data_IF_224361530039
#
_entry.id   IF_224361530039
#
_cell.length_a   1.000
_cell.length_b   1.000
_cell.length_c   1.000
_cell.angle_alpha   90.00
_cell.angle_beta   90.00
_cell.angle_gamma   90.00
#
_symmetry.space_group_name_H-M   'P 1'
#
loop_
_entity.id
_entity.type
_entity.pdbx_description
1 polymer ?
#
# COMPACT_ATOMS: atom_id res chain seq x y z
N UNK A 1 -2.60 -59.55 0.99
CA UNK A 1 -2.65 -58.47 -0.02
C UNK A 1 -3.05 -57.47 0.90
N UNK A 2 -2.17 -56.14 0.76
CA UNK A 2 -1.41 -55.28 1.51
C UNK A 2 -2.19 -53.89 0.51
N UNK A 3 -3.12 -53.27 0.97
CA UNK A 3 -3.76 -52.17 0.53
C UNK A 3 -2.93 -50.98 0.96
N UNK A 4 -2.19 -50.48 0.25
CA UNK A 4 -1.28 -49.07 0.38
C UNK A 4 -2.30 -47.73 0.37
N UNK A 5 -2.92 -46.88 1.79
CA UNK A 5 -3.41 -45.86 1.43
C UNK A 5 -2.81 -44.87 0.68
N UNK A 6 -3.10 -44.46 -0.41
CA UNK A 6 -2.19 -43.01 -1.32
C UNK A 6 -3.04 -41.61 -0.07
N UNK A 7 -1.77 -41.20 0.40
CA UNK A 7 -2.68 -40.11 0.64
C UNK A 7 -2.16 -38.81 0.54
N UNK A 8 -3.26 -38.14 -0.77
CA UNK A 8 -2.83 -36.94 -1.31
C UNK A 8 -2.97 -35.69 -0.81
N UNK A 9 -1.54 -35.36 -0.09
CA UNK A 9 -1.11 -33.84 0.01
C UNK A 9 -1.79 -32.90 -0.40
N UNK A 10 -2.95 -32.14 -0.59
CA UNK A 10 -2.85 -30.93 -0.75
C UNK A 10 -2.17 -29.75 -0.54
N UNK A 11 -1.41 -29.92 -1.32
CA UNK A 11 -0.72 -28.38 -1.09
C UNK A 11 -1.20 -27.03 -1.10
N UNK A 12 -1.96 -26.80 -0.38
CA UNK A 12 -2.77 -25.34 -0.61
C UNK A 12 -1.81 -24.13 -0.82
N UNK A 13 -1.53 -23.58 -2.04
CA UNK A 13 -0.65 -21.80 -2.08
C UNK A 13 -1.34 -21.44 -1.75
N UNK A 14 -0.78 -21.21 -0.15
CA UNK A 14 -1.49 -20.03 -0.03
C UNK A 14 -0.36 -18.33 -0.01
N UNK A 15 -1.00 -18.14 -1.18
CA UNK A 15 -0.10 -16.95 -1.76
C UNK A 15 -0.36 -16.15 -1.08
N UNK A 16 1.15 -15.83 -0.16
CA UNK A 16 1.82 -14.56 0.76
C UNK A 16 1.74 -13.65 -0.38
N UNK A 17 0.97 -12.81 -0.51
CA UNK A 17 1.19 -11.43 -0.77
C UNK A 17 1.87 -10.53 0.05
N UNK A 18 3.41 -10.59 -0.56
CA UNK A 18 4.27 -9.51 0.50
C UNK A 18 3.62 -8.14 0.50
N UNK A 19 3.33 -8.17 1.50
CA UNK A 19 2.36 -6.87 1.67
C UNK A 19 3.81 -5.54 0.88
N UNK A 20 2.99 -5.13 -0.03
CA UNK A 20 3.70 -3.50 -0.23
C UNK A 20 3.98 -2.73 0.16
N UNK A 21 5.02 -1.86 0.44
CA UNK A 21 5.16 -0.37 1.54
C UNK A 21 4.47 0.37 0.15
N UNK A 22 3.67 1.49 0.43
CA UNK A 22 2.94 2.33 0.22
C UNK A 22 3.63 3.45 0.66
N UNK A 23 4.33 4.25 -0.19
CA UNK A 23 4.44 5.61 0.16
C UNK A 23 3.54 6.99 -0.03
N UNK A 24 3.25 7.55 0.24
CA UNK A 24 2.58 8.71 0.19
C UNK A 24 2.99 10.18 -0.02
N UNK A 25 2.44 11.14 -0.34
CA UNK A 25 3.16 12.63 -0.89
C UNK A 25 2.20 12.91 -1.47
N UNK A 26 2.44 14.71 -2.15
CA UNK A 26 2.58 15.38 -3.08
C UNK A 26 2.72 15.60 -4.79
N UNK A 27 1.73 15.65 -5.42
CA UNK A 27 2.24 16.08 -6.60
C UNK A 27 2.65 17.38 -6.88
N UNK A 28 3.22 18.03 -8.36
CA UNK A 28 3.81 19.09 -8.19
C UNK A 28 2.60 19.95 -8.06
N UNK A 29 1.07 20.05 -8.13
CA UNK A 29 -0.08 20.78 -8.26
C UNK A 29 -0.27 20.87 -6.47
N UNK A 30 0.16 19.92 -5.40
CA UNK A 30 0.25 19.80 -3.85
C UNK A 30 -1.08 18.40 -3.83
N UNK A 31 -1.81 17.81 -4.88
CA UNK A 31 -2.64 16.93 -5.22
C UNK A 31 -2.11 15.55 -4.18
N UNK A 32 -2.74 14.86 -3.15
CA UNK A 32 -2.34 13.94 -2.42
C UNK A 32 -2.33 12.68 -3.20
N UNK A 33 -0.99 11.87 -3.09
CA UNK A 33 -1.25 11.02 -3.96
C UNK A 33 -0.27 9.93 -3.09
N UNK A 34 0.00 8.82 -3.73
CA UNK A 34 0.17 7.29 -3.69
C UNK A 34 0.84 6.15 -4.09
N UNK A 35 2.31 5.46 -3.90
CA UNK A 35 2.76 4.40 -5.13
C UNK A 35 3.41 3.78 -4.25
N UNK A 36 3.60 2.52 -5.05
CA UNK A 36 4.07 1.20 -4.51
C UNK A 36 5.60 1.77 -4.04
N UNK A 37 6.13 1.43 -3.06
CA UNK A 37 7.79 2.19 -2.65
C UNK A 37 8.68 0.90 -3.95
N UNK A 38 9.17 1.15 -4.64
CA UNK A 38 10.60 0.59 -5.27
C UNK A 38 9.59 0.43 -6.93
N UNK A 39 8.63 1.11 -6.96
CA UNK A 39 8.12 1.61 -8.54
C UNK A 39 8.52 2.79 -8.56
N UNK A 40 8.38 3.65 -9.80
CA UNK A 40 8.15 4.96 -10.05
C UNK A 40 7.18 5.75 -9.32
N UNK A 41 7.42 6.72 -8.63
CA UNK A 41 6.33 7.44 -8.65
C UNK A 41 5.56 8.18 -9.63
N UNK A 42 6.07 8.51 -10.39
CA UNK A 42 5.47 8.62 -11.83
C UNK A 42 4.48 7.95 -12.24
N UNK A 43 3.82 7.03 -11.59
CA UNK A 43 2.41 6.61 -11.65
C UNK A 43 1.58 6.41 -10.30
N UNK A 44 1.62 7.09 -9.91
CA UNK A 44 1.13 7.72 -8.68
C UNK A 44 -0.11 7.14 -8.95
N UNK A 45 -0.96 7.36 -8.03
CA UNK A 45 -2.59 7.30 -7.75
C UNK A 45 -2.96 8.23 -6.67
N UNK A 46 -3.85 9.28 -7.28
CA UNK A 46 -4.55 10.20 -6.34
C UNK A 46 -5.27 9.49 -5.18
N UNK A 47 -4.56 9.84 -4.47
CA UNK A 47 -5.52 9.41 -3.02
C UNK A 47 -7.31 10.01 -2.86
N UNK A 48 -7.15 11.06 -2.86
CA UNK A 48 -8.24 12.27 -2.59
C UNK A 48 -8.60 12.54 -1.16
N UNK A 49 -7.38 12.03 -0.15
CA UNK A 49 -6.93 12.44 1.51
C UNK A 49 -7.41 11.31 2.13
N UNK A 50 -8.10 11.50 3.28
CA UNK A 50 -7.82 10.90 4.32
C UNK A 50 -9.50 9.76 4.09
N UNK A 51 -9.75 8.92 4.23
CA UNK A 51 -11.24 7.90 4.20
C UNK A 51 -11.70 7.71 3.18
N UNK A 52 -10.96 8.34 2.00
CA UNK A 52 -11.38 7.84 0.28
C UNK A 52 -10.19 6.46 0.04
N UNK A 53 -10.98 5.73 -0.71
CA UNK A 53 -10.29 4.21 -1.12
C UNK A 53 -9.44 4.87 -2.67
N UNK A 54 -8.43 4.17 -2.49
CA UNK A 54 -7.70 4.73 -4.03
C UNK A 54 -6.95 2.94 -4.18
N UNK A 55 -6.80 2.65 -5.32
CA UNK A 55 -6.19 1.83 -6.04
C UNK A 55 -5.33 1.38 -6.57
N UNK A 56 -4.39 0.46 -5.70
CA UNK A 56 -2.84 0.98 -6.48
C UNK A 56 -2.40 0.17 -7.75
N UNK A 57 -1.09 0.42 -8.31
CA UNK A 57 -0.58 -0.15 -9.37
C UNK A 57 -0.65 -2.20 -9.60
N UNK A 58 -0.52 -2.38 -8.47
CA UNK A 58 -0.78 -3.53 -8.08
C UNK A 58 -1.92 -4.64 -7.74
N UNK A 59 -3.41 -3.28 -7.60
CA UNK A 59 -4.55 -3.65 -7.94
C UNK A 59 -5.08 -3.96 -6.42
N UNK A 60 -4.53 -3.56 -5.58
CA UNK A 60 -4.54 -3.41 -4.39
C UNK A 60 -5.47 -2.41 -3.83
N UNK A 61 -6.35 -2.27 -3.38
CA UNK A 61 -7.17 -0.97 -2.79
C UNK A 61 -7.01 -0.96 -1.16
N UNK A 62 -6.79 0.25 -1.06
CA UNK A 62 -6.34 1.30 0.37
C UNK A 62 -6.95 2.17 1.02
N UNK A 63 -7.20 2.89 1.94
CA UNK A 63 -7.47 3.93 2.70
C UNK A 63 -7.32 4.66 3.83
N UNK A 64 -6.26 5.65 3.61
CA UNK A 64 -5.69 6.04 4.99
C UNK A 64 -6.62 6.89 6.23
N UNK A 65 -6.40 6.97 6.92
CA UNK A 65 -6.76 7.39 7.97
C UNK A 65 -5.69 8.59 8.97
N UNK A 66 -6.23 9.26 9.52
CA UNK A 66 -5.42 10.12 10.82
C UNK A 66 -4.84 11.60 9.81
N UNK A 67 -5.21 12.08 8.73
CA UNK A 67 -4.75 12.88 7.63
C UNK A 67 -4.84 14.39 8.20
N UNK A 68 -3.82 14.79 9.43
CA UNK A 68 -3.76 15.99 10.29
C UNK A 68 -2.81 15.69 11.32
N UNK A 69 -2.33 14.88 11.57
CA UNK A 69 -1.56 14.50 12.80
C UNK A 69 -0.39 13.09 13.10
N UNK A 70 0.26 12.95 14.17
CA UNK A 70 0.81 11.86 14.63
C UNK A 70 -0.47 10.84 14.21
N UNK A 71 -0.02 9.56 13.91
CA UNK A 71 -1.06 8.71 13.66
C UNK A 71 -1.84 8.49 12.25
N UNK A 72 -1.00 8.70 11.14
CA UNK A 72 -1.20 8.46 9.87
C UNK A 72 -1.15 7.04 9.78
N UNK A 73 -2.22 6.33 9.46
CA UNK A 73 -2.25 4.60 9.44
C UNK A 73 -3.34 4.52 7.84
N UNK A 74 -2.45 3.30 7.31
CA UNK A 74 -2.57 2.65 6.25
C UNK A 74 -3.88 1.47 6.23
N UNK A 75 -5.18 1.52 6.06
CA UNK A 75 -5.59 0.21 6.29
C UNK A 75 -6.50 -0.59 4.34
N UNK A 76 -6.61 -1.78 4.44
CA UNK A 76 -6.76 -2.70 4.09
C UNK A 76 -8.53 -2.08 3.43
N UNK A 77 -8.65 -2.50 1.76
CA UNK A 77 -10.36 -2.01 1.27
C UNK A 77 -11.04 -2.94 2.15
N UNK A 78 -11.13 -3.73 3.45
CA UNK A 78 -11.95 -4.59 4.09
C UNK A 78 -11.88 -4.17 5.63
N UNK A 79 -11.68 -3.11 5.78
CA UNK A 79 -11.11 -2.16 6.92
C UNK A 79 -9.69 -2.75 7.76
N UNK A 80 -9.36 -3.91 7.55
CA UNK A 80 -8.00 -4.21 8.42
C UNK A 80 -7.07 -3.82 8.58
N UNK A 81 -6.29 -3.43 9.66
CA UNK A 81 -5.47 -2.39 9.50
C UNK A 81 -4.40 -3.39 8.51
N UNK A 82 -3.70 -2.30 8.29
CA UNK A 82 -1.99 -2.46 7.02
C UNK A 82 -0.93 -2.06 7.98
N UNK A 83 -0.67 -0.47 7.44
CA UNK A 83 0.69 -0.15 8.63
C UNK A 83 0.48 1.23 8.93
N UNK A 84 1.42 1.03 10.26
CA UNK A 84 1.02 3.11 10.52
C UNK A 84 2.55 3.39 9.96
N UNK A 85 2.00 4.71 8.80
CA UNK A 85 2.85 5.67 7.96
C UNK A 85 3.73 6.21 9.20
N UNK A 86 5.10 6.42 8.89
CA UNK A 86 6.06 7.10 9.10
C UNK A 86 6.52 8.50 8.24
N UNK A 87 6.48 9.67 8.85
CA UNK A 87 7.46 10.79 8.17
C UNK A 87 8.69 10.38 7.50
N UNK A 88 9.30 10.16 6.63
CA UNK A 88 10.50 10.03 6.00
C UNK A 88 10.84 11.84 5.31
N UNK A 89 10.40 12.60 6.23
CA UNK A 89 10.84 14.20 6.18
C UNK A 89 10.05 14.29 4.58
N UNK A 90 10.66 15.80 3.75
CA UNK A 90 9.95 16.09 2.09
C UNK A 90 10.97 15.40 2.06
N UNK A 91 11.26 14.52 0.43
CA UNK A 91 11.90 14.35 -0.48
C UNK A 91 11.40 14.45 -1.45
N UNK A 92 11.80 15.46 -2.40
CA UNK A 92 11.60 15.62 -3.74
C UNK A 92 12.11 14.69 -4.69
N UNK A 93 11.01 13.79 -5.37
CA UNK A 93 11.34 12.97 -6.37
C UNK A 93 11.38 13.21 -7.52
N UNK A 94 11.47 12.56 -8.94
CA UNK A 94 11.24 12.56 -10.00
C UNK A 94 9.49 13.17 -10.67
N UNK A 95 8.83 13.86 -11.74
CA UNK A 95 7.96 14.41 -12.15
C UNK A 95 6.91 15.59 -11.08
N UNK A 96 8.07 15.84 -9.99
CA UNK A 96 7.48 16.96 -9.06
C UNK A 96 6.76 16.48 -7.83
N UNK A 97 6.93 15.25 -7.69
CA UNK A 97 6.64 14.51 -6.91
C UNK A 97 7.26 14.71 -5.44
N UNK A 98 6.33 15.11 -4.53
CA UNK A 98 7.51 15.11 -2.94
C UNK A 98 6.75 14.13 -2.25
N UNK A 99 7.52 13.61 -1.62
CA UNK A 99 7.32 11.70 -0.49
C UNK A 99 7.44 13.03 1.15
N UNK A 100 6.39 12.12 1.90
CA UNK A 100 6.52 12.64 3.00
C UNK A 100 5.94 11.42 3.98
N UNK A 101 5.55 10.51 3.42
CA UNK A 101 5.50 9.23 4.42
C UNK A 101 5.76 7.72 3.71
N UNK A 102 6.32 6.80 4.26
CA UNK A 102 6.26 5.68 3.93
C UNK A 102 5.03 5.14 5.03
N UNK A 103 4.43 3.87 4.38
CA UNK A 103 3.35 2.96 5.24
C UNK A 103 4.06 1.34 4.50
#
# INVERSE_FOLDING_TARGET
>A
MQTSAIVTLLFGFMAQSALATVNLGTDSAGTPIAWISGQSECTHTVTNGCDNRFTLSNGVTYYIKGCGGAGLTLFNNDNSFNANCRSVGSQHLACGVTENWSC
#
